data_IF_174617568280
#
_entry.id   IF_174617568280
#
_cell.length_a   1.000
_cell.length_b   1.000
_cell.length_c   1.000
_cell.angle_alpha   90.00
_cell.angle_beta   90.00
_cell.angle_gamma   90.00
#
_symmetry.space_group_name_H-M   'P 1'
#
loop_
_entity.id
_entity.type
_entity.pdbx_description
1 polymer ?
#
# COMPACT_ATOMS: atom_id res chain seq x y z
N UNK A 1 -18.98 -1.88 0.31
CA UNK A 1 -17.98 -2.34 0.17
C UNK A 1 -18.11 -3.78 1.23
N UNK A 2 -17.47 -4.53 0.54
CA UNK A 2 -17.42 -6.11 1.35
C UNK A 2 -16.52 -5.86 2.96
N UNK A 3 -17.10 -6.29 3.74
CA UNK A 3 -15.98 -6.11 5.17
C UNK A 3 -15.15 -7.62 5.03
N UNK A 4 -14.07 -6.96 4.57
CA UNK A 4 -12.89 -8.66 5.02
C UNK A 4 -12.79 -8.84 6.21
N UNK A 5 -13.92 -9.87 6.08
CA UNK A 5 -13.77 -10.86 7.70
C UNK A 5 -13.94 -12.57 7.28
N UNK A 6 -13.31 -13.10 7.81
CA UNK A 6 -12.82 -14.83 7.75
C UNK A 6 -11.82 -14.85 6.78
N UNK A 7 -12.49 -15.91 5.96
CA UNK A 7 -10.97 -16.79 5.05
C UNK A 7 -10.42 -15.94 4.85
N UNK A 8 -8.99 -15.57 4.34
CA UNK A 8 -8.41 -14.93 3.49
C UNK A 8 -7.17 -15.43 3.61
N UNK A 9 -6.45 -14.74 1.67
CA UNK A 9 -5.21 -15.06 1.37
C UNK A 9 -4.14 -13.60 2.30
N UNK A 10 -2.88 -13.60 2.25
CA UNK A 10 -2.02 -13.09 2.62
C UNK A 10 -0.95 -13.48 1.82
N UNK A 11 -0.91 -12.32 0.42
CA UNK A 11 0.46 -12.60 -0.42
C UNK A 11 1.58 -11.54 0.53
N UNK A 12 2.90 -12.12 0.51
CA UNK A 12 3.90 -11.68 0.58
C UNK A 12 4.85 -11.60 0.04
N UNK A 13 5.46 -10.17 -0.37
CA UNK A 13 6.46 -10.74 -1.93
C UNK A 13 7.95 -10.10 -0.88
N UNK A 14 8.96 -10.72 -1.41
CA UNK A 14 9.94 -9.98 -0.85
C UNK A 14 10.78 -9.74 -1.95
N UNK A 15 11.33 -8.63 -1.94
CA UNK A 15 12.38 -7.59 -3.03
C UNK A 15 13.47 -7.31 -2.34
N UNK A 16 14.56 -7.12 -2.92
CA UNK A 16 15.86 -5.80 -2.49
C UNK A 16 14.95 -4.52 -2.29
N UNK A 17 15.50 -3.53 -1.57
CA UNK A 17 15.48 -1.98 -1.40
C UNK A 17 15.82 -1.36 -2.52
N UNK A 18 16.71 -1.74 -3.61
CA UNK A 18 17.24 -1.01 -4.07
C UNK A 18 16.76 -1.77 -6.11
N UNK A 19 15.52 -2.47 -5.53
CA UNK A 19 14.86 -3.32 -7.06
C UNK A 19 14.79 -2.24 -7.25
N UNK A 20 14.39 -1.85 -8.96
CA UNK A 20 13.92 -0.63 -9.72
C UNK A 20 13.08 -1.08 -11.01
N UNK A 21 11.65 -0.74 -10.91
CA UNK A 21 10.64 -1.02 -12.24
C UNK A 21 11.01 0.31 -12.61
N UNK A 22 11.31 0.56 -14.17
CA UNK A 22 11.69 1.68 -14.95
C UNK A 22 11.60 2.67 -14.31
N UNK A 23 12.74 2.76 -13.19
CA UNK A 23 14.06 3.37 -12.43
C UNK A 23 13.02 4.44 -11.58
N UNK A 24 12.04 3.64 -10.99
CA UNK A 24 10.96 3.56 -9.92
C UNK A 24 11.15 2.67 -8.66
N UNK A 25 11.18 2.81 -7.58
CA UNK A 25 11.09 1.52 -6.59
C UNK A 25 10.62 0.67 -6.64
N UNK A 26 10.72 -0.60 -6.92
CA UNK A 26 9.98 -1.78 -7.41
C UNK A 26 8.80 -1.97 -6.09
N UNK A 27 8.78 -1.67 -4.87
CA UNK A 27 8.10 -1.82 -4.12
C UNK A 27 6.81 -0.95 -4.07
N UNK A 28 7.33 0.46 -4.23
CA UNK A 28 5.97 1.77 -4.63
C UNK A 28 5.39 1.02 -5.19
N UNK A 29 5.73 0.54 -6.92
CA UNK A 29 5.05 0.29 -7.93
C UNK A 29 4.36 -1.29 -7.62
N UNK A 30 4.52 -2.04 -6.88
CA UNK A 30 3.90 -3.08 -6.27
C UNK A 30 2.52 -2.46 -5.39
N UNK A 31 2.77 -1.68 -4.44
CA UNK A 31 2.01 -1.11 -3.72
C UNK A 31 0.78 -0.45 -4.82
N UNK A 32 1.21 0.06 -5.68
CA UNK A 32 0.45 1.33 -6.70
C UNK A 32 -0.04 0.57 -7.67
N UNK A 33 0.28 -0.68 -8.00
CA UNK A 33 -0.55 -1.67 -8.73
C UNK A 33 -2.07 -2.66 -7.78
N UNK A 34 -1.09 -2.81 -6.82
CA UNK A 34 -2.31 -3.26 -5.32
C UNK A 34 -3.44 -2.45 -5.57
N UNK A 35 -2.88 -0.99 -4.88
CA UNK A 35 -4.38 -0.10 -4.84
C UNK A 35 -4.90 0.24 -5.95
N UNK A 36 -4.46 0.37 -7.50
CA UNK A 36 -5.18 0.17 -8.68
C UNK A 36 -5.90 -1.03 -9.01
N UNK A 37 -5.45 -2.50 -8.39
CA UNK A 37 -6.60 -3.26 -8.35
C UNK A 37 -7.40 -3.34 -7.70
N UNK A 38 -7.59 -2.65 -6.72
CA UNK A 38 -8.86 -2.45 -5.52
C UNK A 38 -8.84 -3.56 -4.43
N UNK A 39 -7.36 -3.49 -4.05
CA UNK A 39 -7.20 -4.81 -3.25
C UNK A 39 -7.32 -3.95 -1.41
N UNK A 40 -7.63 -4.52 -0.64
CA UNK A 40 -8.76 -4.29 0.67
C UNK A 40 -7.23 -3.19 1.22
N UNK A 41 -6.10 -3.47 0.97
CA UNK A 41 -4.83 -3.10 1.71
C UNK A 41 -2.85 -3.63 1.41
N UNK A 42 -2.06 -2.74 1.36
CA UNK A 42 -1.12 -3.33 1.51
C UNK A 42 0.10 -2.76 2.24
N UNK A 43 0.60 -3.22 3.37
CA UNK A 43 1.40 -3.19 3.89
C UNK A 43 3.45 -3.13 3.72
N UNK A 44 4.00 -2.25 3.68
CA UNK A 44 5.52 -2.28 3.67
C UNK A 44 6.26 -2.03 4.49
N UNK A 45 7.22 -3.30 4.78
CA UNK A 45 8.07 -3.46 5.87
C UNK A 45 9.29 -3.59 5.67
N UNK A 46 10.47 -3.00 5.89
CA UNK A 46 11.56 -2.69 5.36
C UNK A 46 12.77 -3.51 6.70
N UNK A 47 13.31 -4.75 6.24
CA UNK A 47 13.80 -5.83 7.40
C UNK A 47 15.26 -4.57 7.83
N UNK A 48 16.15 -4.84 8.74
CA UNK A 48 17.29 -5.05 9.18
C UNK A 48 18.28 -5.38 8.40
N UNK A 49 18.03 -6.81 8.23
CA UNK A 49 19.18 -7.94 7.65
C UNK A 49 18.53 -8.60 6.84
N UNK A 50 18.99 -9.26 5.72
CA UNK A 50 18.33 -10.60 5.31
C UNK A 50 19.14 -11.11 4.26
N UNK A 51 18.97 -12.51 3.70
CA UNK A 51 20.06 -12.90 2.82
C UNK A 51 18.71 -13.76 2.04
N UNK A 52 19.06 -13.95 0.73
CA UNK A 52 18.15 -14.36 -0.01
C UNK A 52 18.70 -14.46 -1.87
N UNK A 53 17.15 -14.98 -2.48
CA UNK A 53 17.53 -14.84 -3.77
C UNK A 53 17.86 -13.54 -4.68
N UNK A 54 17.24 -12.19 -3.91
CA UNK A 54 17.28 -10.71 -4.21
C UNK A 54 18.83 -10.59 -4.07
N UNK A 55 19.74 -10.99 -2.73
CA UNK A 55 20.81 -10.89 -2.40
C UNK A 55 22.16 -11.21 -3.67
N UNK A 56 21.74 -12.45 -4.51
CA UNK A 56 22.52 -13.00 -4.85
C UNK A 56 22.47 -12.48 -6.65
N UNK A 57 21.76 -11.73 -7.14
CA UNK A 57 21.50 -11.07 -8.46
C UNK A 57 21.90 -9.68 -8.79
N UNK A 58 22.67 -9.10 -7.73
CA UNK A 58 23.54 -7.95 -8.28
C UNK A 58 24.42 -8.16 -9.44
N UNK A 59 24.36 -9.52 -10.25
CA UNK A 59 25.77 -9.44 -11.46
C UNK A 59 25.03 -8.97 -12.56
N UNK A 60 25.67 -7.90 -12.57
CA UNK A 60 26.51 -6.79 -13.54
C UNK A 60 27.10 -5.85 -13.41
N UNK A 61 26.74 -5.57 -11.85
CA UNK A 61 28.12 -4.06 -11.04
C UNK A 61 27.77 -4.25 -10.01
N UNK A 62 29.12 -5.14 -9.47
CA UNK A 62 29.22 -4.78 -8.07
C UNK A 62 28.19 -6.20 -7.25
N UNK A 63 29.46 -6.85 -6.35
CA UNK A 63 28.70 -7.62 -4.98
C UNK A 63 28.47 -6.25 -3.51
N UNK A 64 27.18 -5.84 -3.93
CA UNK A 64 27.12 -5.08 -2.37
C UNK A 64 26.33 -6.45 -1.41
N UNK A 65 27.05 -7.41 -1.11
CA UNK A 65 26.36 -8.49 -0.01
C UNK A 65 25.80 -7.89 1.12
N UNK A 66 25.92 -6.38 1.55
CA UNK A 66 26.07 -5.93 2.78
C UNK A 66 25.13 -4.69 2.75
N UNK A 67 24.51 -3.80 1.61
CA UNK A 67 24.03 -2.92 1.70
C UNK A 67 22.06 -3.09 1.14
N UNK A 68 22.16 -4.04 0.40
CA UNK A 68 20.65 -4.12 -0.43
C UNK A 68 20.03 -5.23 0.89
N UNK A 69 18.75 -4.23 1.67
CA UNK A 69 18.02 -4.08 3.09
C UNK A 69 16.93 -5.21 2.54
N UNK A 70 16.47 -6.11 2.92
CA UNK A 70 15.05 -7.07 2.54
C UNK A 70 13.69 -5.69 2.44
N UNK A 71 12.85 -5.37 1.72
CA UNK A 71 11.79 -5.49 1.99
C UNK A 71 10.27 -6.40 1.50
N UNK A 72 9.54 -6.03 2.17
CA UNK A 72 8.72 -7.41 2.69
C UNK A 72 7.11 -6.39 2.18
N UNK A 73 6.32 -6.50 1.47
CA UNK A 73 5.06 -6.08 0.68
C UNK A 73 4.16 -7.33 1.68
N UNK A 74 3.21 -7.06 2.10
CA UNK A 74 2.22 -7.98 2.34
C UNK A 74 0.93 -7.42 2.29
N UNK A 75 -0.03 -7.98 1.27
CA UNK A 75 -1.72 -7.97 1.12
C UNK A 75 -2.10 -9.17 1.65
N UNK A 76 -3.20 -8.45 2.34
CA UNK A 76 -3.97 -9.86 3.14
C UNK A 76 -5.55 -9.08 2.15
N UNK A 77 -6.17 -9.93 1.75
CA UNK A 77 -7.55 -10.18 0.80
C UNK A 77 -8.18 -11.32 1.05
N UNK A 78 -9.73 -11.43 0.40
CA UNK A 78 -10.19 -12.70 -0.18
C UNK A 78 -9.21 -13.37 -0.96
N UNK A 79 -9.65 -14.57 -1.58
CA UNK A 79 -8.94 -15.10 -2.65
C UNK A 79 -8.86 -14.61 -4.20
N UNK A 80 -9.71 -14.67 -4.29
CA UNK A 80 -10.28 -14.21 -5.86
C UNK A 80 -9.26 -12.37 -6.10
N UNK A 81 -9.36 -11.49 -5.52
CA UNK A 81 -8.78 -10.50 -5.41
C UNK A 81 -7.15 -10.73 -5.96
N UNK A 82 -6.58 -11.43 -5.00
CA UNK A 82 -5.26 -11.51 -4.52
C UNK A 82 -4.62 -12.57 -5.66
N UNK A 83 -5.62 -13.81 -6.04
CA UNK A 83 -5.09 -14.08 -7.18
C UNK A 83 -5.22 -13.50 -8.84
N UNK A 84 -6.15 -12.93 -8.94
CA UNK A 84 -6.65 -11.84 -10.25
C UNK A 84 -4.87 -10.86 -10.24
N UNK A 85 -5.01 -10.58 -9.13
CA UNK A 85 -3.43 -9.98 -9.16
C UNK A 85 -2.12 -10.33 -9.16
N UNK A 86 -1.82 -11.77 -9.10
CA UNK A 86 -0.87 -12.89 -9.38
C UNK A 86 -0.03 -11.86 -10.90
N UNK A 87 -0.45 -11.89 -11.68
CA UNK A 87 -0.51 -11.78 -13.17
C UNK A 87 0.11 -10.58 -13.37
N UNK A 88 -0.33 -9.68 -12.47
CA UNK A 88 0.37 -8.19 -13.00
C UNK A 88 1.34 -8.30 -11.76
N UNK A 89 1.25 -9.34 -10.71
CA UNK A 89 3.03 -9.37 -9.84
C UNK A 89 3.88 -10.00 -10.35
N UNK A 90 3.86 -11.04 -11.42
CA UNK A 90 4.83 -12.02 -12.36
C UNK A 90 5.52 -11.01 -13.17
N UNK A 91 4.51 -9.49 -14.00
CA UNK A 91 5.51 -8.79 -14.61
C UNK A 91 6.51 -7.70 -14.20
N UNK A 92 6.12 -7.79 -13.07
CA UNK A 92 7.35 -7.02 -11.71
C UNK A 92 8.36 -7.54 -11.27
N UNK A 93 7.82 -8.59 -11.05
CA UNK A 93 8.80 -9.54 -10.10
C UNK A 93 9.42 -10.47 -10.64
N UNK A 94 10.39 -10.37 -11.63
CA UNK A 94 11.69 -10.77 -12.11
C UNK A 94 12.41 -11.87 -11.36
N UNK A 95 12.96 -11.00 -10.08
CA UNK A 95 13.30 -11.91 -8.92
C UNK A 95 12.86 -11.51 -7.35
N UNK A 96 13.37 -12.04 -6.59
CA UNK A 96 12.59 -12.23 -5.32
C UNK A 96 11.75 -13.76 -4.87
N UNK A 97 11.30 -13.42 -3.81
CA UNK A 97 10.20 -14.22 -3.05
C UNK A 97 8.71 -13.60 -3.14
N UNK A 98 7.80 -14.94 -3.93
CA UNK A 98 6.69 -14.44 -3.65
C UNK A 98 5.92 -15.85 -2.77
N UNK A 99 4.97 -15.56 -1.94
CA UNK A 99 4.38 -16.71 -0.94
C UNK A 99 2.86 -16.34 -0.75
N UNK A 100 1.96 -17.13 -0.66
CA UNK A 100 0.46 -17.12 -0.24
C UNK A 100 0.25 -17.73 1.44
N UNK A 101 0.08 -17.28 2.10
CA UNK A 101 -0.71 -18.18 3.44
C UNK A 101 -1.92 -17.96 3.27
N UNK A 102 -2.96 -19.05 3.67
CA UNK A 102 -3.90 -19.19 4.32
C UNK A 102 -4.34 -18.22 5.89
N UNK A 103 -4.78 -17.39 5.77
CA UNK A 103 -4.82 -16.71 7.41
C UNK A 103 -6.54 -16.29 7.29
N UNK A 104 -7.24 -15.95 8.50
CA UNK A 104 -8.50 -15.71 9.31
C UNK A 104 -8.33 -13.89 9.37
N UNK A 105 -9.09 -13.00 8.64
CA UNK A 105 -9.27 -11.77 8.91
C UNK A 105 -10.51 -11.49 10.18
N UNK A 106 -10.37 -11.49 11.94
CA UNK A 106 -10.91 -11.27 12.45
C UNK A 106 -11.27 -10.02 12.59
N UNK A 107 -11.34 -8.74 12.48
CA UNK A 107 -11.71 -7.56 11.80
C UNK A 107 -11.05 -6.96 11.07
N UNK A 108 -11.92 -6.20 10.04
CA UNK A 108 -11.35 -5.35 8.94
C UNK A 108 -12.69 -3.93 9.30
N UNK A 109 -11.35 -2.85 9.99
CA UNK A 109 -12.31 -1.77 10.31
C UNK A 109 -11.13 -0.23 9.36
N UNK A 110 -12.00 -0.15 8.44
CA UNK A 110 -11.69 1.13 7.78
C UNK A 110 -12.23 2.28 8.25
N UNK A 111 -11.71 3.51 7.97
CA UNK A 111 -12.17 4.89 8.43
C UNK A 111 -13.60 5.11 7.44
N UNK A 112 -14.71 5.11 7.59
CA UNK A 112 -15.74 5.53 6.61
C UNK A 112 -15.06 6.46 5.92
N UNK A 113 -14.74 7.02 4.42
CA UNK A 113 -14.55 7.83 3.44
C UNK A 113 -16.08 8.97 4.05
N UNK A 114 -17.17 8.40 4.40
CA UNK A 114 -18.47 9.67 4.82
C UNK A 114 -17.90 10.56 6.07
N UNK A 115 -16.85 10.19 6.34
CA UNK A 115 -16.48 11.43 7.16
C UNK A 115 -15.59 12.68 6.64
N UNK A 116 -15.39 12.84 5.50
CA UNK A 116 -14.95 13.45 4.93
C UNK A 116 -16.15 14.64 3.98
N UNK A 117 -17.16 14.28 4.34
CA UNK A 117 -17.96 15.09 3.42
C UNK A 117 -18.51 16.05 4.29
N UNK A 118 -18.73 16.22 5.71
CA UNK A 118 -19.45 17.15 6.50
C UNK A 118 -18.18 18.20 6.70
N UNK A 119 -17.15 18.37 6.70
CA UNK A 119 -16.16 19.41 7.44
C UNK A 119 -16.28 20.69 6.12
N UNK A 120 -16.94 20.63 5.26
CA UNK A 120 -16.87 21.86 4.56
C UNK A 120 -17.87 23.07 4.72
N UNK A 121 -18.41 22.64 5.28
CA UNK A 121 -19.82 23.53 5.31
C UNK A 121 -19.76 24.42 6.94
N UNK A 122 -18.90 25.53 7.02
CA UNK A 122 -18.91 25.89 8.36
C UNK A 122 -17.79 27.09 8.81
N UNK A 123 -17.63 27.81 7.84
CA UNK A 123 -17.38 29.44 7.62
C UNK A 123 -18.18 30.48 6.77
N UNK A 124 -19.06 30.97 6.68
CA UNK A 124 -18.88 32.02 6.13
C UNK A 124 -20.13 32.90 6.57
N UNK A 125 -19.90 33.15 8.03
CA UNK A 125 -21.53 34.26 8.60
C UNK A 125 -21.21 34.85 9.58
N UNK A 126 -20.13 36.34 9.75
CA UNK A 126 -20.19 37.28 10.10
C UNK A 126 -19.65 39.15 9.93
N UNK A 127 -20.55 39.85 9.41
CA UNK A 127 -20.04 40.93 9.07
C UNK A 127 -21.36 41.69 8.99
N UNK A 128 -22.01 42.40 9.96
CA UNK A 128 -22.18 43.00 11.05
C UNK A 128 -22.84 44.38 10.58
N UNK A 129 -24.54 44.06 11.04
CA UNK A 129 -24.78 45.67 10.96
C UNK A 129 -25.18 45.93 12.01
N UNK A 130 -24.44 47.15 12.16
CA UNK A 130 -24.15 48.30 13.28
C UNK A 130 -24.89 49.59 12.78
N UNK A 131 -26.21 49.91 13.33
CA UNK A 131 -26.96 51.01 13.29
C UNK A 131 -25.91 52.72 13.35
N UNK A 132 -26.78 53.28 12.65
CA UNK A 132 -26.38 54.86 12.48
C UNK A 132 -27.75 55.31 12.03
N UNK A 133 -28.39 55.78 13.03
CA UNK A 133 -29.36 56.66 13.28
C UNK A 133 -29.14 58.25 14.00
N UNK A 134 -28.72 58.96 12.88
CA UNK A 134 -29.29 60.54 13.32
C UNK A 134 -30.16 61.43 12.04
N UNK A 135 -30.92 61.48 13.03
CA UNK A 135 -31.89 62.74 12.84
C UNK A 135 -31.24 63.74 13.50
N UNK A 136 -31.88 64.82 12.83
CA UNK A 136 -31.90 66.73 12.69
C UNK A 136 -30.62 67.19 12.73
#
# INVERSE_FOLDING_TARGET
MTRLTGRALRLTVLVGENDTWHHKPLYSEIVRRAHAAGLAGASVFRGIEGFGASSLIHTSRLLSLSEDLPVAIVIVDTDEPVRAFLPQLDELVTEGLVTLDDCEVIRYTGRDDTARASDTKGSDTKGSDTKGEKSS
#
